data_IF_638608884730
#
_entry.id   IF_638608884730
#
_cell.length_a   1.000
_cell.length_b   1.000
_cell.length_c   1.000
_cell.angle_alpha   90.00
_cell.angle_beta   90.00
_cell.angle_gamma   90.00
#
_symmetry.space_group_name_H-M   'P 1'
#
loop_
_entity.id
_entity.type
_entity.pdbx_description
1 polymer ?
#
# COMPACT_ATOMS: atom_id res chain seq x y z
N UNK A 1 -1.66 1.35 35.57
CA UNK A 1 -1.83 0.52 34.35
C UNK A 1 -1.06 1.05 33.51
N UNK A 2 -0.13 1.07 33.10
CA UNK A 2 0.42 1.52 32.27
C UNK A 2 0.28 1.26 30.32
N UNK A 3 -0.59 2.27 29.73
CA UNK A 3 -1.07 1.77 28.85
C UNK A 3 -0.36 1.31 27.29
N UNK A 4 -0.14 -0.14 27.58
CA UNK A 4 0.85 -0.18 26.59
C UNK A 4 0.35 0.30 25.15
N UNK A 5 1.23 0.58 24.24
CA UNK A 5 1.40 1.35 22.42
C UNK A 5 1.43 -0.39 21.68
N UNK A 6 0.83 -0.67 21.47
CA UNK A 6 0.64 -1.85 20.41
C UNK A 6 1.08 -1.45 18.96
N UNK A 7 1.73 -2.52 18.23
CA UNK A 7 2.46 -2.08 17.03
C UNK A 7 1.37 -2.48 16.06
N UNK A 8 1.35 -1.49 14.82
CA UNK A 8 -0.03 -1.42 14.05
C UNK A 8 0.31 -3.00 13.07
N UNK A 9 -0.76 -3.55 12.44
CA UNK A 9 -0.49 -4.51 11.79
C UNK A 9 -1.17 -3.95 10.45
N UNK A 10 -1.12 -4.47 9.57
CA UNK A 10 -1.82 -4.48 8.32
C UNK A 10 -2.46 -6.02 8.46
N UNK A 11 -3.60 -5.71 8.81
CA UNK A 11 -4.64 -7.57 9.00
C UNK A 11 -5.04 -7.51 7.48
N UNK A 12 -6.12 -6.58 7.05
CA UNK A 12 -6.47 -7.54 5.92
C UNK A 12 -6.17 -6.38 4.94
N UNK A 13 -6.22 -7.13 3.01
CA UNK A 13 -6.37 -6.34 1.87
C UNK A 13 -6.85 -6.41 1.39
N UNK A 14 -8.17 -5.98 0.60
CA UNK A 14 -9.22 -6.62 0.05
C UNK A 14 -8.55 -5.50 -1.58
N UNK A 15 -9.18 -6.21 -2.66
CA UNK A 15 -9.35 -5.79 -4.12
C UNK A 15 -10.17 -5.29 -4.07
N UNK A 16 -10.79 -3.76 -4.66
CA UNK A 16 -11.75 -3.64 -4.86
C UNK A 16 -12.13 -3.70 -6.39
N UNK A 17 -11.15 -3.54 -7.40
CA UNK A 17 -10.88 -3.79 -8.29
C UNK A 17 -9.37 -3.73 -8.70
N UNK A 18 -9.43 -3.61 -10.31
CA UNK A 18 -7.67 -3.40 -10.91
C UNK A 18 -7.11 -2.70 -10.43
N UNK A 19 -7.61 -1.43 -9.98
CA UNK A 19 -6.25 -0.31 -9.94
C UNK A 19 -7.37 0.51 -8.21
N UNK A 20 -7.81 -0.53 -7.06
CA UNK A 20 -8.56 -0.36 -6.28
C UNK A 20 -8.26 -0.92 -5.01
N UNK A 21 -7.46 -0.38 -4.09
CA UNK A 21 -7.43 -1.95 -3.23
C UNK A 21 -7.71 -1.11 -1.98
N UNK A 22 -8.57 -2.16 -0.55
CA UNK A 22 -8.66 -1.30 0.25
C UNK A 22 -7.99 -2.14 1.77
N UNK A 23 -7.41 -1.60 2.60
CA UNK A 23 -6.17 -1.68 3.29
C UNK A 23 -6.81 -1.61 4.79
N UNK A 24 -6.63 -2.64 5.75
CA UNK A 24 -7.33 -2.48 7.06
C UNK A 24 -5.98 -2.35 7.82
N UNK A 25 -5.53 -1.62 8.88
CA UNK A 25 -4.75 -1.40 9.63
C UNK A 25 -5.25 -1.16 11.27
N UNK A 26 -5.00 -2.18 12.02
CA UNK A 26 -5.50 -2.82 13.66
C UNK A 26 -4.18 -3.43 14.22
N UNK A 27 -4.17 -3.52 15.33
CA UNK A 27 -5.17 -2.72 16.23
C UNK A 27 -4.06 -1.42 16.08
N UNK A 28 -4.83 -0.16 16.72
CA UNK A 28 -4.69 1.18 16.69
C UNK A 28 -4.78 1.53 17.80
N UNK A 29 -3.93 2.36 18.67
CA UNK A 29 -4.40 3.24 20.00
C UNK A 29 -5.43 4.43 19.40
N UNK A 30 -6.18 4.62 20.17
CA UNK A 30 -7.01 5.47 20.32
C UNK A 30 -6.87 7.10 19.82
N UNK A 31 -7.36 7.45 18.90
CA UNK A 31 -6.45 9.02 18.03
C UNK A 31 -6.11 8.56 16.82
N UNK A 32 -4.98 7.26 16.90
CA UNK A 32 -4.02 7.00 16.01
C UNK A 32 -4.84 6.53 14.19
N UNK A 33 -5.96 6.17 14.55
CA UNK A 33 -6.44 6.26 13.06
C UNK A 33 -6.65 7.49 12.59
N UNK A 34 -6.88 8.37 12.90
CA UNK A 34 -7.13 9.80 12.30
C UNK A 34 -5.82 10.21 12.29
N UNK A 35 -5.07 9.77 12.94
CA UNK A 35 -3.35 10.84 12.98
C UNK A 35 -2.68 9.82 11.57
N UNK A 36 -2.43 8.49 11.39
CA UNK A 36 -2.08 7.77 10.36
C UNK A 36 -3.07 7.80 9.21
N UNK A 37 -3.96 7.68 9.23
CA UNK A 37 -4.96 7.87 7.75
C UNK A 37 -4.81 9.74 7.41
N UNK A 38 -4.75 10.46 8.10
CA UNK A 38 -4.37 11.58 7.38
C UNK A 38 -3.20 11.54 6.84
N UNK A 39 -2.05 10.94 7.13
CA UNK A 39 -0.96 11.78 7.18
C UNK A 39 -0.66 10.48 5.78
N UNK A 40 -1.30 9.42 5.80
CA UNK A 40 -0.64 8.23 4.44
C UNK A 40 -1.39 8.83 3.46
N UNK A 41 -2.77 9.37 3.56
CA UNK A 41 -3.75 10.06 2.90
C UNK A 41 -2.61 11.65 1.87
N UNK A 42 -2.26 12.20 3.17
CA UNK A 42 -1.35 13.68 2.24
C UNK A 42 -0.52 13.05 1.50
N UNK A 43 0.22 12.07 2.27
CA UNK A 43 1.48 11.38 1.36
C UNK A 43 1.41 10.83 0.03
N UNK A 44 0.44 10.03 -0.26
CA UNK A 44 -0.06 9.39 -0.95
C UNK A 44 -0.72 10.37 -2.34
N UNK A 45 -1.34 11.11 -1.98
CA UNK A 45 -1.55 12.69 -2.89
C UNK A 45 -0.58 13.33 -3.33
N UNK A 46 0.29 13.55 -2.83
CA UNK A 46 1.00 14.78 -2.89
C UNK A 46 2.94 14.19 -3.17
N UNK A 47 3.10 12.91 -2.76
CA UNK A 47 4.88 12.41 -2.70
C UNK A 47 4.84 11.40 -3.69
N UNK A 48 4.09 10.18 -3.84
CA UNK A 48 4.48 9.29 -4.68
C UNK A 48 4.59 9.55 -6.10
N UNK A 49 6.02 8.90 -6.47
CA UNK A 49 6.53 9.71 -7.88
C UNK A 49 5.48 8.99 -9.17
N UNK A 50 5.67 10.04 -9.85
CA UNK A 50 4.68 9.43 -11.62
C UNK A 50 5.61 10.25 -12.75
N UNK A 51 5.09 9.94 -13.65
CA UNK A 51 5.67 10.43 -15.05
C UNK A 51 3.96 11.44 -15.89
N UNK A 52 4.61 12.40 -16.36
CA UNK A 52 3.43 13.05 -17.46
C UNK A 52 4.12 13.54 -18.05
N UNK A 53 3.44 14.48 -19.25
CA UNK A 53 3.49 14.89 -20.39
C UNK A 53 3.88 16.29 -20.12
N UNK A 54 4.93 16.92 -20.10
CA UNK A 54 5.05 18.48 -19.51
C UNK A 54 5.13 19.78 -20.83
N UNK A 55 5.78 19.09 -21.95
CA UNK A 55 5.69 19.99 -23.35
C UNK A 55 5.24 19.31 -24.79
N UNK A 56 5.05 19.41 -25.50
CA UNK A 56 4.68 19.42 -26.79
C UNK A 56 4.72 20.16 -27.70
N UNK A 57 5.27 19.68 -28.98
CA UNK A 57 5.41 20.84 -30.08
C UNK A 57 4.09 19.65 -31.19
N UNK A 58 3.63 20.22 -31.70
CA UNK A 58 2.51 19.89 -33.14
C UNK A 58 2.50 20.61 -34.11
N UNK A 59 3.04 19.89 -35.31
CA UNK A 59 3.92 21.00 -36.67
C UNK A 59 1.84 21.37 -36.91
N UNK A 60 2.31 22.70 -37.35
CA UNK A 60 1.32 23.59 -37.62
C UNK A 60 0.83 24.70 -36.62
N UNK A 61 1.41 24.46 -35.41
CA UNK A 61 0.96 25.09 -34.40
C UNK A 61 2.03 26.10 -33.52
N UNK A 62 1.77 26.98 -33.23
CA UNK A 62 2.98 28.24 -32.67
C UNK A 62 2.40 28.68 -31.06
N UNK A 63 1.03 28.39 -30.57
CA UNK A 63 0.50 28.86 -29.11
C UNK A 63 -0.75 27.74 -29.21
N UNK A 64 -1.02 27.84 -27.69
CA UNK A 64 -1.74 26.77 -27.54
C UNK A 64 -3.72 26.87 -27.64
N UNK A 65 -4.01 28.42 -28.41
CA UNK A 65 -4.96 29.05 -28.78
C UNK A 65 -5.08 28.63 -30.17
N UNK A 66 -4.40 27.80 -30.86
CA UNK A 66 -4.32 27.13 -32.43
C UNK A 66 -5.07 26.50 -32.85
N UNK A 67 -5.64 26.33 -34.03
CA UNK A 67 -6.48 25.07 -34.41
C UNK A 67 -5.63 24.96 -35.56
N UNK A 68 -5.77 23.81 -36.02
CA UNK A 68 -5.06 23.00 -36.80
C UNK A 68 -5.72 22.65 -37.69
N UNK A 69 -5.86 22.78 -39.42
CA UNK A 69 -6.45 22.43 -40.47
C UNK A 69 -6.26 20.89 -40.35
N UNK A 70 -7.23 20.42 -40.46
CA UNK A 70 -7.30 18.84 -40.74
C UNK A 70 -7.40 18.21 -39.48
N UNK A 71 -8.00 18.69 -37.99
CA UNK A 71 -7.83 17.69 -36.87
C UNK A 71 -8.93 18.66 -36.46
N UNK A 72 -10.34 18.01 -35.54
CA UNK A 72 -11.62 18.26 -35.45
C UNK A 72 -11.22 18.79 -34.29
N UNK A 73 -10.18 18.78 -33.46
CA UNK A 73 -9.79 19.20 -31.64
C UNK A 73 -9.19 20.42 -31.79
N UNK A 74 -9.66 21.57 -31.30
CA UNK A 74 -8.09 22.76 -31.26
C UNK A 74 -7.02 21.87 -30.23
N UNK A 75 -6.25 22.94 -30.26
CA UNK A 75 -4.94 22.70 -29.12
C UNK A 75 -5.24 22.49 -27.67
N UNK A 76 -6.41 23.32 -27.12
CA UNK A 76 -6.74 23.09 -25.97
C UNK A 76 -7.29 21.93 -25.63
N UNK A 77 -8.07 21.33 -26.40
CA UNK A 77 -8.82 19.94 -26.50
C UNK A 77 -7.76 19.05 -26.18
N UNK A 78 -6.60 19.41 -27.11
CA UNK A 78 -5.65 18.18 -27.37
C UNK A 78 -4.50 18.36 -26.06
N UNK A 79 -4.35 19.36 -25.31
CA UNK A 79 -3.56 19.90 -24.21
C UNK A 79 -4.58 18.71 -22.93
N UNK A 80 -6.11 18.97 -23.04
CA UNK A 80 -6.98 18.14 -22.10
C UNK A 80 -6.46 16.71 -22.27
N UNK A 81 -6.51 16.23 -23.19
CA UNK A 81 -6.79 14.84 -23.62
C UNK A 81 -5.12 14.04 -23.12
N UNK A 82 -3.77 15.14 -23.53
CA UNK A 82 -2.58 14.65 -23.46
C UNK A 82 -2.43 14.44 -21.68
N UNK A 83 -2.74 15.41 -21.30
CA UNK A 83 -2.83 14.54 -19.54
C UNK A 83 -4.08 14.35 -19.08
N UNK A 84 -4.86 13.53 -19.68
CA UNK A 84 -5.47 12.14 -19.31
C UNK A 84 -4.51 11.00 -19.84
N UNK A 85 -3.42 11.02 -20.59
CA UNK A 85 -2.75 10.18 -20.94
C UNK A 85 -1.53 9.42 -19.52
N UNK A 86 -1.66 8.20 -19.52
CA UNK A 86 -1.15 7.72 -17.65
C UNK A 86 0.19 6.91 -18.04
N UNK A 87 1.32 7.72 -17.19
CA UNK A 87 2.37 7.57 -18.45
C UNK A 87 3.38 6.53 -17.07
N UNK A 88 4.29 5.69 -17.32
CA UNK A 88 5.36 5.15 -15.72
C UNK A 88 6.66 5.29 -17.21
N UNK A 89 7.44 5.67 -16.36
CA UNK A 89 8.99 6.04 -16.90
C UNK A 89 9.70 5.11 -15.65
N UNK A 90 10.92 4.77 -16.15
CA UNK A 90 12.22 4.22 -15.27
C UNK A 90 13.09 5.31 -15.66
N UNK A 91 12.97 6.18 -16.28
CA UNK A 91 14.21 7.38 -16.14
C UNK A 91 13.76 8.70 -15.52
N UNK A 92 15.01 9.16 -14.30
CA UNK A 92 14.75 10.42 -13.55
C UNK A 92 15.12 11.45 -14.55
N UNK A 93 15.67 11.20 -15.84
CA UNK A 93 15.67 12.29 -17.23
C UNK A 93 14.46 12.45 -17.97
N UNK A 94 14.41 13.50 -18.64
CA UNK A 94 13.16 14.35 -19.72
C UNK A 94 13.69 12.87 -20.91
N UNK A 95 12.39 12.86 -21.39
CA UNK A 95 12.51 11.63 -22.38
C UNK A 95 11.52 12.16 -23.45
N UNK A 96 11.97 12.43 -24.64
CA UNK A 96 10.95 12.82 -25.78
C UNK A 96 10.33 11.26 -26.26
N UNK A 97 9.34 11.62 -26.73
CA UNK A 97 8.49 10.35 -27.45
C UNK A 97 7.78 11.51 -28.48
N UNK A 98 7.52 10.20 -29.82
CA UNK A 98 6.70 10.69 -30.99
C UNK A 98 5.67 10.21 -31.79
N UNK A 99 4.43 10.93 -31.67
CA UNK A 99 3.34 10.29 -32.69
C UNK A 99 3.28 10.80 -34.26
N UNK A 100 3.56 10.00 -35.06
CA UNK A 100 2.95 9.86 -36.49
C UNK A 100 1.86 9.37 -36.65
N UNK A 101 1.30 9.79 -37.49
CA UNK A 101 -0.24 9.17 -37.93
C UNK A 101 -0.34 10.27 -39.15
N UNK A 102 -0.92 9.38 -40.01
CA UNK A 102 -1.62 9.38 -41.55
C UNK A 102 -2.80 8.85 -41.77
N UNK A 103 -3.43 10.34 -42.69
CA UNK A 103 -4.95 9.68 -42.70
C UNK A 103 -5.75 9.94 -41.85
N UNK A 104 -6.82 9.87 -42.47
CA UNK A 104 -8.28 10.36 -41.43
C UNK A 104 -8.80 9.24 -40.12
N UNK A 105 -8.83 9.72 -39.57
CA UNK A 105 -9.57 8.41 -37.81
C UNK A 105 -8.94 9.44 -36.72
N UNK A 106 -9.42 8.53 -35.38
CA UNK A 106 -8.89 8.99 -33.99
C UNK A 106 -7.65 8.47 -33.70
N UNK A 107 -6.90 9.04 -33.18
CA UNK A 107 -5.67 9.02 -32.45
C UNK A 107 -5.69 8.62 -31.38
N UNK A 108 -5.14 7.60 -30.94
CA UNK A 108 -4.86 7.61 -29.42
C UNK A 108 -3.31 7.36 -28.69
N UNK A 109 -3.45 7.55 -27.54
CA UNK A 109 -2.33 7.38 -27.04
C UNK A 109 -1.17 6.05 -27.36
N UNK A 110 -2.10 4.65 -27.51
CA UNK A 110 -1.33 3.68 -28.09
C UNK A 110 -0.61 3.85 -29.62
N UNK A 111 -0.72 5.06 -30.53
CA UNK A 111 -0.30 5.19 -31.36
C UNK A 111 0.75 6.04 -31.10
N UNK A 112 1.32 6.27 -30.30
CA UNK A 112 2.52 6.94 -29.43
C UNK A 112 3.68 6.04 -29.77
N UNK A 113 4.85 6.13 -30.33
CA UNK A 113 6.29 5.90 -30.71
C UNK A 113 7.00 5.92 -29.27
N UNK A 114 7.15 4.40 -28.74
CA UNK A 114 7.96 4.74 -26.94
C UNK A 114 8.75 4.35 -27.10
N UNK A 115 9.96 4.68 -26.82
CA UNK A 115 11.64 4.59 -26.40
C UNK A 115 11.32 4.00 -25.04
N UNK A 116 12.57 2.57 -24.88
CA UNK A 116 12.66 1.87 -24.02
C UNK A 116 12.85 2.02 -22.48
N UNK A 117 11.74 1.73 -21.51
CA UNK A 117 11.57 2.60 -19.79
C UNK A 117 10.30 3.09 -20.12
N UNK A 118 9.59 3.84 -20.90
CA UNK A 118 8.12 4.06 -20.82
C UNK A 118 6.94 3.75 -21.41
N UNK A 119 5.71 3.18 -20.31
CA UNK A 119 5.04 2.37 -21.10
C UNK A 119 3.67 3.07 -20.54
N UNK A 120 2.39 2.86 -21.29
CA UNK A 120 1.22 3.73 -21.48
C UNK A 120 0.09 2.82 -20.68
N UNK A 121 -0.26 3.12 -19.22
CA UNK A 121 -1.14 2.34 -18.73
C UNK A 121 -2.70 2.51 -19.59
N UNK A 122 -2.94 3.59 -20.16
CA UNK A 122 -4.25 3.97 -20.73
C UNK A 122 -4.22 3.71 -22.34
N UNK A 123 -3.87 2.93 -23.30
CA UNK A 123 -3.47 3.04 -24.80
C UNK A 123 -4.90 3.65 -25.29
N UNK A 124 -6.15 3.08 -24.53
CA UNK A 124 -6.83 3.63 -25.67
C UNK A 124 -7.96 5.14 -25.24
N UNK A 125 -7.03 5.91 -24.81
CA UNK A 125 -7.05 7.12 -24.61
C UNK A 125 -6.88 7.91 -26.20
N UNK A 126 -8.07 9.03 -26.32
CA UNK A 126 -8.18 9.75 -27.24
C UNK A 126 -7.04 10.59 -27.46
N UNK A 127 -6.50 11.28 -28.09
CA UNK A 127 -5.85 12.57 -28.19
C UNK A 127 -6.65 13.27 -28.97
N UNK A 128 -6.60 13.04 -30.47
CA UNK A 128 -7.53 14.05 -31.35
C UNK A 128 -7.94 12.76 -32.30
N UNK A 129 -8.46 13.78 -33.24
CA UNK A 129 -9.35 13.37 -34.50
C UNK A 129 -9.00 13.69 -35.83
N UNK A 130 -8.41 13.03 -36.57
CA UNK A 130 -7.76 13.85 -38.14
C UNK A 130 -9.28 13.19 -38.75
N UNK A 131 -9.48 14.95 -39.93
CA UNK A 131 -10.45 14.70 -40.59
C UNK A 131 -10.09 14.82 -42.12
N UNK A 132 -9.21 15.24 -42.04
CA UNK A 132 -8.41 15.19 -43.58
C UNK A 132 -7.87 13.82 -44.05
N UNK A 133 -8.14 12.87 -44.63
CA UNK A 133 -7.38 11.71 -45.51
C UNK A 133 -5.77 11.70 -45.88
N UNK A 134 -5.73 13.58 -46.49
CA UNK A 134 -4.38 13.96 -46.61
C UNK A 134 -3.25 14.11 -45.37
N UNK A 135 -3.89 14.61 -44.09
CA UNK A 135 -3.57 14.89 -43.42
C UNK A 135 -2.19 13.76 -42.54
N UNK A 136 -1.53 14.34 -42.35
CA UNK A 136 0.20 13.87 -41.06
C UNK A 136 -0.06 14.30 -39.95
N UNK A 137 -0.34 13.74 -39.19
CA UNK A 137 -0.23 14.43 -37.54
C UNK A 137 1.27 14.14 -37.44
N UNK A 138 2.21 15.03 -36.87
CA UNK A 138 3.45 15.18 -36.47
C UNK A 138 3.58 15.76 -35.35
N UNK A 139 3.87 14.78 -33.88
CA UNK A 139 3.97 15.87 -32.66
C UNK A 139 5.00 15.02 -31.82
N UNK A 140 5.55 16.00 -31.29
CA UNK A 140 6.94 15.66 -30.14
C UNK A 140 5.88 16.01 -29.15
N UNK A 141 6.61 15.28 -28.38
CA UNK A 141 6.02 14.97 -26.41
C UNK A 141 7.32 15.05 -25.48
N UNK A 142 7.40 15.62 -24.40
CA UNK A 142 8.09 15.62 -23.69
C UNK A 142 7.96 14.61 -22.32
N UNK A 143 7.85 13.89 -21.74
CA UNK A 143 8.03 13.39 -20.47
C UNK A 143 8.91 13.59 -19.51
N UNK A 144 8.52 13.64 -18.60
CA UNK A 144 9.10 14.34 -17.41
C UNK A 144 8.42 13.38 -16.29
N UNK A 145 9.61 12.72 -15.05
CA UNK A 145 8.87 12.62 -13.88
C UNK A 145 9.11 13.48 -12.91
N UNK A 146 8.28 13.19 -11.92
CA UNK A 146 8.37 14.43 -10.45
C UNK A 146 7.09 13.85 -9.73
N UNK A 147 7.32 14.88 -9.02
CA UNK A 147 5.87 14.32 -7.54
C UNK A 147 5.23 15.67 -7.34
N UNK A 148 3.81 15.25 -7.32
CA UNK A 148 2.75 16.91 -7.64
C UNK A 148 2.55 17.22 -8.82
N UNK A 149 2.15 18.12 -8.56
CA UNK A 149 1.86 18.99 -9.52
C UNK A 149 2.87 20.29 -10.09
N UNK A 150 3.04 20.21 -11.22
CA UNK A 150 4.07 21.02 -11.59
C UNK A 150 3.28 21.81 -12.61
N UNK A 151 3.19 23.52 -12.23
CA UNK A 151 2.43 24.51 -13.07
C UNK A 151 3.18 25.16 -14.56
N UNK A 152 2.90 25.57 -15.42
CA UNK A 152 3.04 26.31 -16.32
C UNK A 152 4.45 26.75 -16.55
N UNK A 153 4.16 27.85 -15.60
CA UNK A 153 5.30 28.99 -15.02
C UNK A 153 6.53 28.05 -14.51
N UNK A 154 6.60 27.27 -13.68
CA UNK A 154 7.91 26.42 -13.34
C UNK A 154 8.36 25.85 -14.44
N UNK A 155 7.39 24.73 -15.38
CA UNK A 155 8.10 24.37 -16.47
C UNK A 155 8.89 25.14 -17.30
N UNK A 156 8.20 25.96 -17.76
CA UNK A 156 8.61 27.27 -19.26
C UNK A 156 9.56 28.11 -18.55
N UNK A 157 10.35 27.42 -17.28
CA UNK A 157 11.42 28.26 -16.38
C UNK A 157 12.63 27.83 -16.49
N UNK A 158 12.82 26.63 -16.35
CA UNK A 158 13.52 25.01 -17.15
C UNK A 158 13.85 24.61 -17.83
N UNK A 159 12.77 24.98 -18.86
CA UNK A 159 13.23 24.51 -20.57
C UNK A 159 12.84 25.31 -21.45
N UNK A 160 14.10 25.91 -21.78
CA UNK A 160 14.76 26.20 -23.03
C UNK A 160 14.48 26.20 -24.50
N UNK A 161 13.39 25.28 -24.55
CA UNK A 161 13.02 25.06 -26.07
C UNK A 161 12.14 25.46 -26.57
N UNK A 162 12.27 26.63 -26.93
CA UNK A 162 11.68 28.14 -27.42
C UNK A 162 10.29 27.43 -28.56
N UNK A 163 10.36 26.41 -28.89
CA UNK A 163 9.27 25.94 -30.04
C UNK A 163 8.28 24.73 -29.66
N UNK A 164 8.21 24.92 -27.93
CA UNK A 164 7.56 23.81 -27.68
C UNK A 164 6.23 24.45 -26.45
N UNK A 165 5.15 24.21 -26.81
CA UNK A 165 3.72 24.58 -25.86
C UNK A 165 3.86 23.60 -24.21
N UNK A 166 4.22 24.59 -23.55
CA UNK A 166 4.42 24.00 -22.10
C UNK A 166 2.86 23.60 -21.47
N UNK A 167 2.79 22.58 -20.48
CA UNK A 167 1.57 22.36 -20.27
C UNK A 167 2.26 21.79 -19.32
N UNK A 168 0.73 22.08 -17.98
CA UNK A 168 0.94 21.96 -16.72
C UNK A 168 0.29 20.50 -16.38
N UNK A 169 1.44 19.91 -15.48
CA UNK A 169 1.13 18.27 -14.97
C UNK A 169 1.44 18.32 -13.63
N UNK A 170 0.36 16.89 -13.68
CA UNK A 170 -0.02 16.19 -12.53
C UNK A 170 1.06 14.98 -13.03
N UNK A 171 1.86 15.14 -11.78
CA UNK A 171 2.68 13.18 -11.52
C UNK A 171 2.47 12.59 -10.98
N UNK A 172 1.26 12.81 -9.86
CA UNK A 172 0.33 12.08 -9.08
C UNK A 172 -0.22 10.61 -9.43
N UNK A 173 0.27 9.20 -9.09
CA UNK A 173 -0.54 8.32 -9.83
C UNK A 173 -1.71 7.88 -8.84
N UNK A 174 -2.29 8.28 -8.05
CA UNK A 174 -3.25 8.50 -7.05
C UNK A 174 -4.00 9.26 -7.24
N UNK A 175 -5.32 8.89 -7.63
CA UNK A 175 -6.67 9.33 -8.07
C UNK A 175 -7.13 9.93 -7.17
N UNK A 176 -7.30 8.91 -5.98
CA UNK A 176 -8.34 8.29 -5.19
C UNK A 176 -8.01 8.13 -3.42
N UNK A 177 -7.82 9.01 -2.76
CA UNK A 177 -7.53 8.10 -1.37
C UNK A 177 -8.83 8.55 -0.18
N UNK A 178 -9.72 7.35 0.46
CA UNK A 178 -10.51 7.47 1.64
C UNK A 178 -9.80 6.99 2.55
N UNK A 179 -9.97 7.28 3.82
CA UNK A 179 -9.89 6.54 5.26
C UNK A 179 -11.05 6.69 6.16
N UNK A 180 -11.43 5.44 6.94
CA UNK A 180 -12.13 5.61 8.16
C UNK A 180 -11.41 5.42 9.23
N UNK A 181 -11.60 6.11 10.45
CA UNK A 181 -11.06 4.97 11.37
C UNK A 181 -12.34 4.61 12.33
N UNK A 182 -12.40 3.51 12.95
CA UNK A 182 -13.36 2.97 13.56
C UNK A 182 -12.85 2.41 15.11
N UNK A 183 -13.72 2.45 15.89
CA UNK A 183 -13.42 1.77 17.55
C UNK A 183 -13.51 0.37 16.88
N UNK A 184 -12.75 -0.49 17.65
CA UNK A 184 -12.98 -1.77 17.46
C UNK A 184 -12.22 -2.42 18.84
N UNK A 185 -12.82 -3.78 18.54
CA UNK A 185 -12.28 -4.33 20.02
C UNK A 185 -11.35 -5.78 19.78
N UNK A 186 -10.15 -5.77 20.75
CA UNK A 186 -9.08 -6.71 20.54
C UNK A 186 -8.90 -7.44 21.94
N UNK A 187 -9.55 -8.49 22.12
CA UNK A 187 -9.67 -9.28 23.38
C UNK A 187 -10.52 -8.50 24.19
N UNK A 188 -10.34 -8.23 25.49
CA UNK A 188 -10.33 -7.26 26.36
C UNK A 188 -10.11 -5.46 26.56
N UNK A 189 -9.47 -5.33 25.46
CA UNK A 189 -9.36 -3.66 25.23
C UNK A 189 -10.40 -3.47 24.31
N UNK A 190 -11.12 -2.52 24.70
CA UNK A 190 -12.26 -1.68 23.84
C UNK A 190 -12.40 -0.22 23.20
N UNK A 191 -10.82 0.23 23.52
CA UNK A 191 -10.31 1.48 23.36
C UNK A 191 -9.26 1.63 22.36
N UNK A 192 -9.58 0.41 21.20
CA UNK A 192 -8.43 0.49 20.12
C UNK A 192 -9.47 0.72 19.17
N UNK A 193 -8.55 1.47 17.97
CA UNK A 193 -9.18 1.90 16.46
C UNK A 193 -8.52 0.85 15.63
N UNK A 194 -9.82 0.69 14.52
CA UNK A 194 -8.92 0.48 13.23
C UNK A 194 -9.22 1.34 12.60
N UNK A 195 -8.33 1.51 11.03
CA UNK A 195 -8.02 2.47 10.11
C UNK A 195 -8.26 1.47 9.23
N UNK A 196 -9.40 1.90 8.38
CA UNK A 196 -10.06 1.22 6.74
C UNK A 196 -9.30 2.56 5.89
N UNK A 197 -8.23 1.95 4.81
CA UNK A 197 -7.66 3.11 4.09
C UNK A 197 -7.84 2.40 2.40
N UNK A 198 -8.88 2.68 1.43
CA UNK A 198 -8.62 2.83 0.27
C UNK A 198 -8.16 3.69 -0.81
N UNK A 199 -7.32 3.58 -1.43
CA UNK A 199 -6.83 4.00 -2.63
C UNK A 199 -6.86 3.53 -4.03
N UNK A 200 -7.14 4.31 -4.89
CA UNK A 200 -7.32 4.35 -6.09
C UNK A 200 -6.50 5.00 -7.11
N UNK A 201 -5.86 4.56 -7.76
CA UNK A 201 -4.64 4.35 -8.51
C UNK A 201 -4.76 4.56 -9.98
N UNK A 202 -4.13 5.36 -10.90
CA UNK A 202 -4.25 5.43 -12.43
C UNK A 202 -3.67 4.08 -13.51
N UNK A 203 -3.49 3.11 -12.71
CA UNK A 203 -2.99 1.81 -13.51
C UNK A 203 -1.26 1.90 -13.65
N UNK A 204 -0.61 3.01 -13.34
CA UNK A 204 0.93 2.85 -13.60
C UNK A 204 1.49 2.38 -12.61
N UNK A 205 1.18 2.18 -11.16
CA UNK A 205 1.58 1.83 -9.91
C UNK A 205 0.10 1.20 -9.63
N UNK A 206 0.62 -0.12 -8.85
CA UNK A 206 -0.46 -0.82 -8.37
C UNK A 206 -0.69 -0.15 -7.09
N UNK A 207 -2.19 -0.45 -6.02
CA UNK A 207 -2.51 0.56 -4.60
C UNK A 207 -1.55 0.23 -3.47
N UNK A 208 -1.14 -1.35 -3.93
CA UNK A 208 -0.16 -1.96 -2.60
C UNK A 208 1.22 -1.46 -2.75
N UNK A 209 1.54 -0.96 -4.16
CA UNK A 209 3.08 -0.52 -4.08
C UNK A 209 2.92 0.91 -3.58
N UNK A 210 1.70 1.62 -4.11
CA UNK A 210 1.96 3.12 -3.67
C UNK A 210 1.29 3.04 -1.78
N UNK A 211 0.85 2.40 -1.45
CA UNK A 211 0.68 2.07 0.11
C UNK A 211 1.75 2.11 0.73
N UNK A 212 2.93 1.21 0.62
CA UNK A 212 4.06 0.35 0.49
C UNK A 212 5.41 2.16 0.76
N UNK A 213 5.25 2.70 -0.72
CA UNK A 213 5.68 3.89 -0.75
C UNK A 213 5.71 4.90 0.21
N UNK A 214 4.35 5.56 0.26
CA UNK A 214 3.88 6.47 0.99
C UNK A 214 4.24 6.48 2.93
N UNK A 215 4.18 4.64 3.44
CA UNK A 215 4.76 4.49 4.48
C UNK A 215 5.99 4.38 4.35
N UNK A 216 7.19 4.07 3.71
CA UNK A 216 8.20 4.17 4.09
C UNK A 216 8.69 5.91 3.94
N UNK A 217 7.93 6.38 3.32
CA UNK A 217 8.03 8.03 3.17
C UNK A 217 8.03 9.11 4.35
N UNK A 218 6.86 8.36 4.88
CA UNK A 218 6.75 8.71 6.50
C UNK A 218 8.03 8.07 7.64
N UNK A 219 8.09 6.60 6.95
CA UNK A 219 8.99 6.43 8.16
C UNK A 219 10.63 7.05 8.29
N UNK A 220 11.02 7.60 6.85
CA UNK A 220 11.90 7.80 6.42
C UNK A 220 12.10 9.40 7.31
N UNK A 221 11.03 10.15 7.00
CA UNK A 221 10.82 10.94 7.71
C UNK A 221 10.41 11.34 9.21
N UNK A 222 9.93 10.61 10.02
CA UNK A 222 9.38 10.26 11.44
C UNK A 222 11.21 9.86 12.28
N UNK A 223 11.55 9.31 10.93
CA UNK A 223 13.23 8.57 11.95
C UNK A 223 14.19 9.48 11.96
N UNK A 224 14.20 10.43 10.87
CA UNK A 224 15.23 11.83 10.92
C UNK A 224 15.15 12.68 12.49
N UNK A 225 13.40 12.45 12.57
CA UNK A 225 13.53 13.69 14.04
C UNK A 225 13.16 13.16 15.13
N UNK A 226 13.03 11.32 15.20
CA UNK A 226 13.26 10.71 16.43
C UNK A 226 14.88 11.09 17.04
N UNK A 227 15.70 10.77 16.07
CA UNK A 227 17.51 10.71 16.51
C UNK A 227 17.23 8.62 17.09
N UNK A 228 18.02 9.26 18.47
CA UNK A 228 18.19 7.93 19.13
C UNK A 228 17.50 7.88 19.87
N UNK A 229 16.04 7.86 20.00
CA UNK A 229 14.77 7.68 21.30
C UNK A 229 14.59 6.83 20.87
N UNK A 230 14.19 5.46 21.22
CA UNK A 230 13.24 4.07 20.98
C UNK A 230 12.24 4.08 21.74
N UNK A 231 11.27 4.21 21.35
CA UNK A 231 9.50 3.36 22.33
C UNK A 231 9.29 1.97 22.05
N UNK A 232 9.34 1.60 23.43
CA UNK A 232 8.96 -0.13 23.78
C UNK A 232 7.85 -0.09 23.29
N UNK A 233 7.68 -0.69 22.01
CA UNK A 233 6.20 -0.94 21.24
C UNK A 233 5.60 -2.50 21.93
N UNK A 234 4.50 -2.85 22.18
CA UNK A 234 4.42 -4.25 22.83
C UNK A 234 3.83 -4.66 21.35
N UNK A 235 4.03 -6.00 20.79
CA UNK A 235 3.50 -6.82 19.80
C UNK A 235 1.75 -6.71 19.86
N UNK A 236 1.04 -6.85 18.36
CA UNK A 236 -0.27 -6.95 17.84
C UNK A 236 -0.85 -7.98 19.37
N UNK A 237 -1.89 -7.73 19.67
CA UNK A 237 -2.84 -8.65 20.73
C UNK A 237 -3.47 -9.81 19.60
N UNK A 238 -2.52 -10.67 19.22
CA UNK A 238 -3.45 -11.58 18.27
C UNK A 238 -4.38 -12.53 18.57
N UNK A 239 -5.79 -11.94 17.75
CA UNK A 239 -6.86 -12.78 18.23
C UNK A 239 -6.68 -14.59 18.76
N UNK A 240 -5.76 -14.80 17.85
CA UNK A 240 -5.90 -16.57 18.66
C UNK A 240 -4.76 -17.02 20.24
N UNK A 241 -4.37 -15.64 20.65
CA UNK A 241 -3.84 -15.82 21.93
C UNK A 241 -5.18 -16.34 23.18
N UNK A 242 -6.54 -15.99 22.69
CA UNK A 242 -7.73 -16.09 23.93
C UNK A 242 -8.42 -17.44 23.51
N UNK A 243 -7.63 -18.23 22.65
CA UNK A 243 -7.99 -19.83 23.14
C UNK A 243 -7.45 -20.75 23.51
N UNK A 244 -5.90 -20.69 23.38
CA UNK A 244 -4.98 -21.10 23.47
C UNK A 244 -4.45 -20.81 24.94
N UNK A 245 -4.31 -20.01 25.38
CA UNK A 245 -3.61 -19.64 26.69
C UNK A 245 -5.00 -19.90 27.64
N UNK A 246 -6.35 -19.97 27.44
CA UNK A 246 -7.49 -20.29 28.42
C UNK A 246 -6.99 -22.04 28.63
N UNK A 247 -6.48 -22.71 27.76
CA UNK A 247 -6.32 -24.03 27.83
C UNK A 247 -5.14 -24.71 28.69
N UNK A 248 -3.91 -23.49 28.24
CA UNK A 248 -2.33 -23.49 28.98
C UNK A 248 -2.23 -22.98 30.62
N UNK A 249 -3.65 -22.19 30.68
CA UNK A 249 -3.72 -21.69 32.18
C UNK A 249 -4.16 -22.52 32.92
N UNK A 250 -5.27 -23.70 32.33
CA UNK A 250 -5.64 -24.78 33.10
C UNK A 250 -4.92 -25.56 34.31
N UNK A 251 -5.18 -25.49 35.66
CA UNK A 251 -4.59 -25.57 36.69
C UNK A 251 -4.52 -27.54 36.44
N UNK A 252 -3.47 -28.29 37.02
CA UNK A 252 -3.27 -29.47 36.77
C UNK A 252 -4.60 -30.44 37.39
N UNK A 253 -4.85 -29.61 38.59
CA UNK A 253 -6.45 -30.15 39.26
C UNK A 253 -7.46 -30.41 38.43
N UNK A 254 -8.12 -29.32 37.34
CA UNK A 254 -8.64 -29.62 36.99
C UNK A 254 -9.05 -30.43 35.43
N UNK A 255 -7.61 -31.02 35.15
CA UNK A 255 -7.08 -31.83 34.11
C UNK A 255 -8.24 -33.25 34.38
N UNK A 256 -8.39 -33.56 35.71
CA UNK A 256 -9.17 -35.02 35.69
C UNK A 256 -8.83 -35.94 35.70
N UNK A 257 -6.74 -35.88 36.17
CA UNK A 257 -5.90 -36.93 36.18
C UNK A 257 -6.12 -37.23 37.60
N UNK A 258 -5.57 -38.66 37.55
CA UNK A 258 -5.44 -39.50 39.27
C UNK A 258 -4.90 -38.71 40.14
N UNK A 259 -5.48 -38.75 41.39
CA UNK A 259 -4.84 -37.85 42.67
C UNK A 259 -3.54 -38.11 42.69
N UNK A 260 -2.97 -39.51 42.29
CA UNK A 260 -1.25 -39.79 41.98
C UNK A 260 -0.59 -39.08 41.28
N UNK A 261 -1.26 -39.10 39.90
CA UNK A 261 -0.55 -37.92 39.19
C UNK A 261 -0.66 -36.98 39.17
N UNK A 262 -1.50 -36.29 39.47
CA UNK A 262 -1.54 -34.58 39.95
C UNK A 262 -0.90 -34.50 41.24
N UNK A 263 -0.63 -35.00 41.95
CA UNK A 263 0.31 -34.83 43.39
C UNK A 263 1.59 -34.81 43.14
N UNK A 264 1.95 -36.45 42.29
CA UNK A 264 3.32 -35.97 41.84
C UNK A 264 3.90 -35.06 40.67
N UNK A 265 3.02 -34.71 39.86
CA UNK A 265 3.29 -33.08 39.41
C UNK A 265 3.36 -31.98 40.13
N UNK A 266 2.44 -31.64 40.75
CA UNK A 266 2.18 -30.55 42.07
C UNK A 266 3.78 -30.86 42.36
N UNK A 267 4.05 -32.12 43.52
CA UNK A 267 5.84 -32.16 44.24
C UNK A 267 6.48 -31.92 43.35
N UNK A 268 6.68 -31.06 42.06
CA UNK A 268 7.80 -31.29 41.21
C UNK A 268 7.60 -29.85 40.61
N UNK A 269 6.59 -28.80 41.26
CA UNK A 269 6.91 -27.46 40.97
C UNK A 269 5.73 -27.12 39.62
N UNK A 270 5.25 -28.10 38.98
CA UNK A 270 4.38 -28.30 37.98
C UNK A 270 3.08 -28.31 37.99
N UNK A 271 2.38 -27.25 37.82
CA UNK A 271 0.85 -26.48 38.45
C UNK A 271 0.18 -26.27 37.48
N UNK A 272 0.43 -26.32 36.16
CA UNK A 272 -0.67 -25.58 34.94
C UNK A 272 -0.05 -26.47 33.75
N UNK A 273 -0.64 -26.50 32.48
CA UNK A 273 -0.70 -27.50 31.42
C UNK A 273 0.50 -26.72 30.56
N UNK A 274 0.79 -25.86 31.05
CA UNK A 274 1.63 -24.78 30.42
C UNK A 274 2.86 -25.28 30.51
N UNK A 275 3.53 -25.23 32.05
CA UNK A 275 4.45 -26.43 32.52
C UNK A 275 4.78 -27.45 32.27
N UNK A 276 4.18 -28.12 31.99
CA UNK A 276 3.75 -29.53 31.48
C UNK A 276 4.09 -30.20 30.13
N UNK A 277 3.40 -28.97 29.34
CA UNK A 277 3.98 -28.76 27.36
C UNK A 277 5.86 -28.29 27.33
N UNK A 278 6.22 -27.50 28.33
CA UNK A 278 7.93 -27.06 28.30
C UNK A 278 8.65 -28.63 28.63
N UNK A 279 7.90 -29.31 29.04
CA UNK A 279 8.74 -30.53 29.65
C UNK A 279 8.96 -31.49 28.82
N UNK A 280 9.66 -32.18 28.15
CA UNK A 280 9.89 -33.54 27.24
C UNK A 280 9.26 -34.99 28.16
N UNK A 281 9.09 -35.90 27.25
CA UNK A 281 8.74 -36.92 27.80
C UNK A 281 10.00 -37.52 28.36
N UNK A 282 11.15 -37.04 28.07
CA UNK A 282 12.61 -37.62 29.35
C UNK A 282 12.08 -36.96 30.80
N UNK A 283 11.87 -35.73 30.15
CA UNK A 283 11.97 -35.06 32.12
C UNK A 283 10.69 -35.33 32.49
N UNK A 284 9.36 -36.22 32.20
CA UNK A 284 8.25 -36.52 32.69
C UNK A 284 8.78 -37.29 33.76
N UNK A 285 9.59 -38.55 32.79
CA UNK A 285 9.94 -40.05 33.24
C UNK A 285 11.35 -40.01 34.48
N UNK A 286 11.97 -38.76 34.17
CA UNK A 286 12.76 -38.39 35.90
C UNK A 286 12.51 -38.20 36.83
N UNK A 287 10.72 -37.73 36.68
CA UNK A 287 10.27 -36.93 38.18
C UNK A 287 9.68 -37.54 39.18
N UNK A 288 10.23 -37.52 40.08
CA UNK A 288 10.37 -38.47 42.01
C UNK A 288 8.75 -39.00 41.81
N UNK A 289 7.91 -39.85 41.52
CA UNK A 289 6.97 -40.52 41.55
C UNK A 289 6.14 -40.46 41.00
N UNK A 290 6.40 -40.18 38.86
CA UNK A 290 5.88 -39.95 38.12
C UNK A 290 6.39 -41.66 37.16
N UNK A 291 5.17 -42.56 36.96
CA UNK A 291 5.48 -43.44 36.64
C UNK A 291 4.93 -43.92 34.89
N UNK A 292 5.02 -44.63 34.37
CA UNK A 292 4.62 -45.20 32.86
C UNK A 292 3.16 -44.91 32.75
N UNK A 293 2.33 -45.26 33.74
CA UNK A 293 0.63 -44.91 33.71
C UNK A 293 0.99 -43.52 34.26
N UNK A 294 1.40 -42.78 34.73
CA UNK A 294 0.76 -41.09 34.76
C UNK A 294 1.45 -40.85 33.58
N UNK A 295 2.35 -41.00 32.65
CA UNK A 295 2.79 -40.72 31.64
C UNK A 295 1.45 -40.85 30.50
N UNK A 296 1.52 -42.22 30.25
CA UNK A 296 0.05 -42.37 29.36
C UNK A 296 -1.24 -42.10 29.98
N UNK A 297 -1.79 -40.94 30.82
CA UNK A 297 -2.79 -40.58 31.78
C UNK A 297 -2.58 -39.04 31.17
N UNK A 298 -1.43 -38.36 31.38
CA UNK A 298 -0.77 -37.37 31.49
C UNK A 298 -1.22 -37.03 29.37
N UNK A 299 -0.68 -37.91 28.52
CA UNK A 299 -0.65 -38.07 27.24
C UNK A 299 -2.49 -37.87 26.53
N UNK A 300 -2.95 -38.82 27.35
CA UNK A 300 -4.57 -39.12 27.04
C UNK A 300 -5.38 -37.71 26.92
N UNK A 301 -4.86 -37.35 28.32
CA UNK A 301 -5.49 -35.86 28.83
C UNK A 301 -5.25 -34.63 27.47
N UNK A 302 -3.80 -34.83 27.18
CA UNK A 302 -3.15 -33.48 26.48
C UNK A 302 -4.24 -33.70 25.00
N UNK A 303 -4.00 -35.12 24.47
CA UNK A 303 -4.48 -35.39 23.31
C UNK A 303 -6.12 -34.95 23.06
N UNK A 304 -6.66 -35.20 24.59
CA UNK A 304 -8.37 -34.69 24.76
C UNK A 304 -8.50 -33.06 24.02
N UNK A 305 -7.59 -32.23 25.33
CA UNK A 305 -7.38 -30.97 25.03
C UNK A 305 -7.13 -30.27 23.63
N UNK A 306 -6.49 -31.19 22.78
CA UNK A 306 -5.86 -30.55 21.32
C UNK A 306 -4.65 -29.85 21.55
N UNK A 307 -3.57 -29.48 22.61
CA UNK A 307 -2.79 -28.84 22.67
C UNK A 307 -1.50 -30.03 22.89
#
# INVERSE_FOLDING_TARGET
MTKVIHEAELAEIKDLGENSSSFVIKPLYYGYGNTLGNSLRRVLLSSIKGAAITAFRLEGTNHEFSAVPGIVEDTVDIILNLKNIHLKSDSDEPVEIHLEKRGSGVVKAGDITLPTGIEIANPQQVICTIDDPKFTLNMDMIVDTGRGYLSIEQSSAERTRGDMIAIDAVFTPVLRVRYNAENTRVGQDTNLQQLTLTIDTDGTITPREAFEEAAAILVNQYKALAGSTVVESAPAPSANQTEDESGLATPIEELGLSARTANALLNNDIRTVRDLKVLSESDLKDLKGFGAKALDEVREKLTELNV
#
